data_IF_498509006197
#
_entry.id   IF_498509006197
#
_cell.length_a   1.000
_cell.length_b   1.000
_cell.length_c   1.000
_cell.angle_alpha   90.00
_cell.angle_beta   90.00
_cell.angle_gamma   90.00
#
_symmetry.space_group_name_H-M   'P 1'
#
loop_
_entity.id
_entity.type
_entity.pdbx_description
1 polymer ?
#
# COMPACT_ATOMS: atom_id res chain seq x y z
N UNK A 1 26.09 -9.87 -34.78
CA UNK A 1 26.38 -10.36 -36.05
C UNK A 1 28.52 -11.02 -35.71
N UNK A 2 29.14 -10.02 -35.43
CA UNK A 2 30.38 -11.44 -35.34
C UNK A 2 30.46 -12.17 -34.25
N UNK A 3 30.27 -11.96 -33.29
CA UNK A 3 30.25 -12.70 -31.88
C UNK A 3 29.09 -13.76 -32.60
N UNK A 4 28.19 -13.88 -33.34
CA UNK A 4 27.20 -14.78 -33.76
C UNK A 4 27.71 -15.80 -34.54
N UNK A 5 28.48 -15.45 -35.69
CA UNK A 5 28.95 -15.63 -36.80
C UNK A 5 30.49 -16.47 -36.28
N UNK A 6 30.85 -16.07 -35.46
CA UNK A 6 32.16 -16.45 -34.66
C UNK A 6 31.80 -17.75 -33.82
N UNK A 7 30.78 -18.04 -33.36
CA UNK A 7 30.20 -19.04 -32.09
C UNK A 7 29.75 -20.01 -32.98
N UNK A 8 28.93 -19.52 -34.35
CA UNK A 8 28.24 -20.66 -35.15
C UNK A 8 29.68 -21.32 -35.43
N UNK A 9 30.45 -20.69 -36.49
CA UNK A 9 31.54 -21.27 -37.30
C UNK A 9 32.93 -22.19 -36.09
N UNK A 10 32.49 -21.59 -34.98
CA UNK A 10 33.55 -22.60 -33.71
C UNK A 10 32.96 -23.54 -33.61
N UNK A 11 30.98 -23.56 -33.31
CA UNK A 11 30.34 -24.25 -32.86
C UNK A 11 30.52 -25.83 -33.93
N UNK A 12 30.72 -25.24 -34.96
CA UNK A 12 30.37 -26.13 -36.01
C UNK A 12 32.35 -26.61 -36.14
N UNK A 13 33.23 -26.02 -36.12
CA UNK A 13 34.79 -26.33 -36.37
C UNK A 13 35.19 -27.30 -35.19
N UNK A 14 34.67 -27.57 -33.33
CA UNK A 14 35.69 -27.21 -32.42
C UNK A 14 34.10 -28.80 -32.22
N UNK A 15 32.78 -28.20 -32.12
CA UNK A 15 31.54 -28.97 -31.58
C UNK A 15 31.02 -30.27 -32.40
N UNK A 16 31.53 -30.26 -33.78
CA UNK A 16 30.89 -31.62 -34.49
C UNK A 16 29.38 -31.00 -34.53
N UNK A 17 28.93 -29.75 -34.86
CA UNK A 17 27.71 -29.17 -35.16
C UNK A 17 27.47 -29.18 -36.63
N UNK A 18 27.48 -29.96 -37.16
CA UNK A 18 27.68 -30.24 -38.90
C UNK A 18 26.20 -29.68 -39.59
N UNK A 19 25.22 -29.67 -38.82
CA UNK A 19 23.74 -29.97 -38.95
C UNK A 19 23.11 -28.39 -38.83
N UNK A 20 24.11 -27.10 -38.55
CA UNK A 20 23.12 -26.13 -38.65
C UNK A 20 23.63 -25.43 -39.85
N UNK A 21 22.56 -25.17 -40.51
CA UNK A 21 22.57 -24.61 -41.99
C UNK A 21 23.54 -23.08 -42.34
N UNK A 22 23.50 -22.81 -43.45
CA UNK A 22 24.69 -21.46 -44.14
C UNK A 22 23.79 -20.54 -44.26
N UNK A 23 23.59 -19.65 -42.95
CA UNK A 23 22.91 -18.93 -43.08
C UNK A 23 23.75 -17.75 -44.11
N UNK A 24 23.48 -17.26 -44.93
CA UNK A 24 24.24 -16.30 -45.75
C UNK A 24 22.87 -14.59 -45.45
N UNK A 25 23.34 -14.08 -44.12
CA UNK A 25 22.42 -12.55 -43.77
C UNK A 25 23.81 -12.00 -44.03
N UNK A 26 23.74 -10.93 -44.92
CA UNK A 26 24.29 -9.77 -45.29
C UNK A 26 23.96 -8.46 -44.71
N UNK A 27 25.33 -7.94 -44.10
CA UNK A 27 24.96 -7.07 -43.10
C UNK A 27 24.30 -5.37 -43.45
N UNK A 28 23.17 -4.97 -42.94
CA UNK A 28 22.57 -3.47 -43.27
C UNK A 28 23.88 -2.34 -43.42
N UNK A 29 24.72 -1.27 -44.41
CA UNK A 29 25.60 -0.42 -44.23
C UNK A 29 25.42 0.49 -43.07
N UNK A 30 26.54 0.07 -42.39
CA UNK A 30 26.03 1.10 -41.17
C UNK A 30 25.68 2.62 -42.13
N UNK A 31 25.06 3.62 -41.15
CA UNK A 31 24.92 4.68 -41.87
C UNK A 31 26.27 5.66 -41.47
N UNK A 32 26.75 6.57 -42.49
CA UNK A 32 28.05 7.26 -42.47
C UNK A 32 28.25 7.58 -40.85
N UNK A 33 29.33 7.98 -40.86
CA UNK A 33 29.31 8.82 -39.61
C UNK A 33 29.15 10.42 -39.56
N UNK A 34 28.87 11.01 -38.51
CA UNK A 34 28.62 11.99 -38.47
C UNK A 34 29.13 12.70 -37.77
N UNK A 35 30.16 13.74 -39.11
CA UNK A 35 30.79 14.52 -38.72
C UNK A 35 30.29 15.94 -38.76
N UNK A 36 29.09 16.12 -38.02
CA UNK A 36 28.59 17.04 -37.73
C UNK A 36 28.68 18.16 -36.56
N UNK A 37 29.43 19.56 -36.54
CA UNK A 37 29.11 20.34 -35.17
C UNK A 37 28.18 21.33 -35.27
N UNK A 38 27.26 21.88 -34.62
CA UNK A 38 25.96 22.74 -34.63
C UNK A 38 26.77 23.87 -35.08
N UNK A 39 25.85 24.74 -35.85
CA UNK A 39 26.88 26.31 -35.94
C UNK A 39 26.30 27.25 -35.33
N UNK A 40 27.02 28.20 -34.48
CA UNK A 40 26.20 29.38 -33.34
C UNK A 40 24.71 29.28 -33.27
N UNK A 41 24.49 29.36 -34.63
CA UNK A 41 23.26 29.52 -34.92
C UNK A 41 22.13 28.67 -34.18
N UNK A 42 22.46 27.68 -34.60
CA UNK A 42 21.56 26.48 -34.32
C UNK A 42 21.69 25.97 -33.09
N UNK A 43 23.13 26.49 -32.29
CA UNK A 43 23.19 26.53 -30.64
C UNK A 43 22.17 27.42 -30.12
N UNK A 44 22.03 28.21 -30.66
CA UNK A 44 21.00 29.31 -30.47
C UNK A 44 19.61 29.40 -30.29
N UNK A 45 19.45 28.50 -31.38
CA UNK A 45 17.98 27.74 -31.67
C UNK A 45 17.62 27.08 -30.80
N UNK A 46 18.18 25.92 -30.13
CA UNK A 46 18.01 24.94 -29.61
C UNK A 46 18.06 25.47 -28.20
N UNK A 47 19.00 25.92 -27.15
CA UNK A 47 19.00 26.48 -26.63
C UNK A 47 17.62 27.11 -25.93
N UNK A 48 16.91 27.98 -26.94
CA UNK A 48 15.55 28.70 -26.74
C UNK A 48 14.34 28.08 -26.86
N UNK A 49 14.43 26.84 -27.86
CA UNK A 49 13.28 26.18 -27.90
C UNK A 49 13.45 25.19 -26.30
N UNK A 50 15.13 24.86 -25.78
CA UNK A 50 14.78 23.83 -24.59
C UNK A 50 14.53 24.58 -23.42
N UNK A 51 14.30 26.35 -23.22
CA UNK A 51 14.03 26.74 -22.29
C UNK A 51 12.83 27.06 -22.26
N UNK A 52 11.63 26.78 -23.36
CA UNK A 52 10.33 27.17 -23.76
C UNK A 52 9.66 26.01 -23.23
N UNK A 53 10.46 24.71 -23.18
CA UNK A 53 10.11 23.52 -22.62
C UNK A 53 9.48 23.95 -21.04
N UNK A 54 8.25 22.80 -20.82
CA UNK A 54 8.02 22.76 -19.76
C UNK A 54 8.70 22.01 -18.75
N UNK A 55 9.94 21.00 -18.66
CA UNK A 55 10.57 20.90 -18.40
C UNK A 55 11.87 22.00 -18.45
N UNK A 56 11.77 22.21 -17.01
CA UNK A 56 12.86 23.10 -16.66
C UNK A 56 14.36 22.50 -16.45
N UNK A 57 14.71 21.07 -16.31
CA UNK A 57 16.10 20.73 -16.24
C UNK A 57 16.51 20.82 -17.97
N UNK A 58 15.74 20.62 -19.04
CA UNK A 58 15.87 20.36 -20.04
C UNK A 58 17.26 21.40 -20.96
N UNK A 59 16.90 22.48 -21.14
CA UNK A 59 18.11 23.65 -21.38
C UNK A 59 19.37 23.44 -20.28
N UNK A 60 19.21 22.97 -19.32
CA UNK A 60 20.74 23.12 -18.44
C UNK A 60 20.95 22.14 -18.77
N UNK A 61 20.75 21.03 -18.97
CA UNK A 61 21.63 19.98 -19.92
C UNK A 61 21.48 19.50 -20.55
N UNK A 62 20.93 20.63 -21.43
CA UNK A 62 22.05 20.68 -22.89
C UNK A 62 22.24 21.35 -23.25
N UNK A 63 22.72 22.61 -22.47
CA UNK A 63 24.18 23.95 -22.09
C UNK A 63 24.81 23.11 -21.49
N UNK A 64 24.98 21.37 -20.75
CA UNK A 64 26.16 21.27 -20.29
C UNK A 64 26.60 19.71 -21.08
N UNK A 65 25.60 19.63 -21.79
CA UNK A 65 26.22 18.43 -22.91
C UNK A 65 27.12 19.38 -24.08
N UNK A 66 26.70 20.89 -24.48
CA UNK A 66 27.13 21.00 -25.30
C UNK A 66 28.34 21.86 -24.71
N UNK A 67 28.79 22.39 -23.72
CA UNK A 67 29.72 22.52 -23.42
C UNK A 67 30.68 21.64 -22.92
N UNK A 68 30.63 20.34 -22.83
CA UNK A 68 31.44 19.63 -22.29
C UNK A 68 31.62 17.81 -23.50
N UNK A 69 30.65 18.38 -24.48
CA UNK A 69 30.87 16.76 -25.58
C UNK A 69 30.53 15.91 -24.76
N UNK A 70 29.78 15.91 -23.61
CA UNK A 70 29.89 14.36 -22.60
C UNK A 70 28.46 13.73 -23.63
N UNK A 71 28.15 12.34 -23.34
CA UNK A 71 27.01 11.58 -23.10
C UNK A 71 26.24 11.59 -22.74
N UNK A 72 25.00 11.61 -23.36
CA UNK A 72 23.56 12.10 -22.24
C UNK A 72 23.83 11.10 -21.02
N UNK A 73 24.25 9.73 -21.43
CA UNK A 73 24.29 8.50 -19.89
C UNK A 73 25.75 8.97 -19.07
N UNK A 74 26.31 9.97 -19.86
CA UNK A 74 27.36 10.24 -18.63
C UNK A 74 27.19 11.69 -17.95
N UNK A 75 26.74 12.15 -18.47
CA UNK A 75 25.72 13.13 -18.08
C UNK A 75 24.93 12.71 -16.85
N UNK A 76 23.65 11.70 -16.79
CA UNK A 76 22.43 11.81 -16.10
C UNK A 76 23.01 10.81 -15.06
N UNK A 77 24.74 10.21 -15.45
CA UNK A 77 24.94 9.38 -14.07
C UNK A 77 26.19 10.22 -13.43
N UNK A 78 26.25 11.43 -13.63
CA UNK A 78 27.65 12.38 -12.95
C UNK A 78 26.94 12.63 -11.52
N UNK A 79 27.72 12.76 -10.60
CA UNK A 79 27.12 12.93 -8.97
C UNK A 79 28.12 14.20 -8.82
N UNK A 80 27.90 15.12 -7.89
CA UNK A 80 27.96 16.15 -7.51
C UNK A 80 29.81 16.06 -7.01
N UNK A 81 30.29 14.95 -6.56
CA UNK A 81 31.14 14.85 -5.69
C UNK A 81 32.57 14.47 -7.17
N UNK A 82 31.86 14.07 -8.04
CA UNK A 82 33.00 14.14 -9.05
C UNK A 82 33.38 15.46 -9.86
N UNK A 83 32.69 16.46 -9.65
CA UNK A 83 33.27 18.04 -10.33
C UNK A 83 33.85 18.61 -9.31
N UNK A 84 35.17 19.01 -9.61
CA UNK A 84 35.96 19.75 -8.96
C UNK A 84 35.83 21.01 -9.75
N UNK A 85 34.90 22.15 -8.38
CA UNK A 85 35.37 23.75 -8.95
C UNK A 85 36.18 24.34 -9.28
N UNK A 86 37.22 24.03 -8.01
CA UNK A 86 38.77 24.57 -7.93
C UNK A 86 39.41 24.01 -9.29
N UNK A 87 39.66 23.31 -9.95
CA UNK A 87 40.21 23.04 -11.15
C UNK A 87 39.06 22.66 -11.96
N UNK A 88 38.01 22.80 -12.08
CA UNK A 88 37.14 22.99 -13.15
C UNK A 88 37.15 21.66 -14.14
N UNK A 89 37.14 21.09 -13.24
CA UNK A 89 37.38 19.35 -14.27
C UNK A 89 35.81 18.59 -13.64
N UNK A 90 35.27 17.36 -14.33
CA UNK A 90 34.28 16.69 -14.31
C UNK A 90 34.95 15.85 -14.41
N UNK A 91 34.89 14.69 -13.60
CA UNK A 91 34.95 13.36 -13.34
C UNK A 91 33.87 11.82 -14.25
N UNK A 92 34.12 11.73 -15.31
CA UNK A 92 33.57 10.55 -15.70
C UNK A 92 33.72 9.12 -14.95
N UNK A 93 33.09 8.42 -14.30
CA UNK A 93 33.58 7.15 -13.61
C UNK A 93 33.32 5.95 -14.62
N UNK A 94 32.60 5.85 -15.77
CA UNK A 94 32.43 4.68 -16.37
C UNK A 94 31.82 5.20 -17.85
N UNK A 95 33.38 5.12 -18.95
CA UNK A 95 33.11 5.98 -19.91
C UNK A 95 32.50 4.47 -20.67
N UNK A 96 31.82 5.23 -22.15
CA UNK A 96 31.66 3.55 -22.64
C UNK A 96 32.96 2.69 -23.17
N UNK A 97 33.76 3.03 -22.94
CA UNK A 97 35.24 2.39 -23.07
C UNK A 97 35.73 1.91 -22.09
N UNK A 98 35.18 2.02 -20.94
CA UNK A 98 35.40 1.03 -19.43
C UNK A 98 36.97 1.96 -18.69
N UNK A 99 37.03 3.06 -18.98
CA UNK A 99 38.02 4.04 -18.63
C UNK A 99 37.91 5.15 -18.37
N UNK A 100 38.03 5.18 -17.14
CA UNK A 100 37.52 6.52 -16.31
C UNK A 100 38.64 8.01 -16.78
N UNK A 101 37.55 9.18 -17.45
CA UNK A 101 38.40 10.02 -17.37
C UNK A 101 37.65 11.60 -16.90
N UNK A 102 38.59 12.49 -17.05
CA UNK A 102 38.36 13.89 -16.41
C UNK A 102 38.13 14.60 -17.82
N UNK A 103 36.61 15.80 -17.51
CA UNK A 103 36.83 16.40 -18.77
C UNK A 103 36.94 17.65 -17.63
N UNK A 104 37.37 18.57 -19.21
CA UNK A 104 37.40 20.15 -18.41
C UNK A 104 35.93 20.95 -18.25
N UNK A 105 36.10 21.46 -17.40
CA UNK A 105 34.52 22.34 -17.70
C UNK A 105 34.67 23.82 -18.13
N UNK A 106 34.62 24.45 -19.43
CA UNK A 106 34.52 25.43 -19.55
C UNK A 106 34.06 26.76 -19.01
N UNK A 107 34.43 28.00 -19.28
CA UNK A 107 34.78 29.18 -17.90
C UNK A 107 32.94 29.52 -17.79
N UNK A 108 32.48 29.57 -19.14
CA UNK A 108 30.71 29.61 -19.15
C UNK A 108 29.69 29.22 -18.20
N UNK A 109 30.34 27.58 -17.69
CA UNK A 109 28.96 26.78 -17.01
C UNK A 109 29.45 27.21 -14.96
N UNK A 110 30.10 28.28 -14.84
CA UNK A 110 30.74 28.38 -13.46
C UNK A 110 29.31 29.23 -12.64
N UNK A 111 29.20 30.35 -13.86
CA UNK A 111 28.39 31.29 -13.81
C UNK A 111 26.67 31.84 -13.98
N UNK A 112 25.97 30.33 -14.31
CA UNK A 112 24.34 30.13 -14.31
C UNK A 112 24.30 28.58 -13.97
N UNK A 113 24.94 27.94 -12.90
CA UNK A 113 24.71 27.16 -11.69
C UNK A 113 24.61 27.24 -10.35
N UNK A 114 24.09 28.77 -10.30
CA UNK A 114 22.76 28.38 -9.05
C UNK A 114 22.12 28.41 -8.65
N UNK A 115 22.04 26.54 -8.43
CA UNK A 115 20.63 25.97 -8.02
C UNK A 115 20.10 26.52 -7.05
N UNK A 116 18.89 27.35 -7.02
CA UNK A 116 17.92 28.18 -6.20
C UNK A 116 17.87 27.00 -4.38
N UNK A 117 18.23 27.82 -3.39
CA UNK A 117 18.00 26.92 -2.07
C UNK A 117 15.95 26.74 -1.92
N UNK A 118 15.33 25.92 -2.98
CA UNK A 118 14.53 25.17 -2.23
C UNK A 118 14.42 23.77 -2.21
N UNK A 119 15.02 23.35 -1.07
CA UNK A 119 14.69 21.65 -0.29
C UNK A 119 13.75 21.24 -1.17
N UNK A 120 13.20 20.94 -1.85
CA UNK A 120 11.99 19.83 -2.39
C UNK A 120 12.09 18.55 -1.99
N UNK A 121 11.38 17.55 -1.36
CA UNK A 121 11.28 16.70 -1.21
C UNK A 121 11.79 15.69 -2.15
N UNK A 122 12.76 14.86 -2.36
CA UNK A 122 13.57 14.19 -3.99
C UNK A 122 13.51 12.73 -2.85
N UNK A 123 12.22 11.67 -3.48
CA UNK A 123 12.67 10.56 -3.12
C UNK A 123 13.98 9.15 -3.24
N UNK A 124 14.84 9.82 -4.88
CA UNK A 124 15.60 8.93 -5.11
C UNK A 124 16.83 9.90 -3.78
N UNK A 125 16.93 11.20 -3.15
CA UNK A 125 18.53 11.60 -2.46
C UNK A 125 17.11 11.00 -0.50
N UNK A 126 16.51 10.89 -0.40
CA UNK A 126 16.11 10.06 0.31
C UNK A 126 16.62 8.58 0.71
N UNK A 127 15.93 8.20 -0.79
CA UNK A 127 16.94 6.79 -1.00
C UNK A 127 18.24 6.48 -0.60
N UNK A 128 19.11 7.66 -1.27
CA UNK A 128 20.44 7.54 -0.91
C UNK A 128 20.62 7.40 0.34
N UNK A 129 20.37 8.88 1.04
CA UNK A 129 20.21 8.99 2.16
C UNK A 129 20.32 7.57 2.90
N UNK A 130 18.95 6.68 3.18
CA UNK A 130 18.97 5.42 3.23
C UNK A 130 19.90 4.23 3.24
N UNK A 131 19.79 4.33 2.28
CA UNK A 131 21.46 3.59 1.30
C UNK A 131 22.58 4.16 2.09
N UNK A 132 22.67 5.45 2.84
CA UNK A 132 24.13 5.27 3.09
C UNK A 132 24.32 5.49 4.64
N UNK A 133 22.90 5.51 5.61
CA UNK A 133 22.49 5.21 6.33
C UNK A 133 22.34 3.23 7.01
N UNK A 134 22.66 2.52 5.88
CA UNK A 134 22.35 1.05 5.54
C UNK A 134 23.38 1.21 6.37
N UNK A 135 24.79 1.78 5.78
CA UNK A 135 26.37 1.15 5.39
C UNK A 135 26.95 2.11 7.56
N UNK A 136 25.77 1.49 8.44
CA UNK A 136 26.55 1.43 9.61
C UNK A 136 27.09 0.91 10.09
N UNK A 137 28.06 1.03 10.80
CA UNK A 137 29.33 -0.34 11.59
C UNK A 137 28.71 -0.72 12.86
N UNK A 138 27.52 -0.31 13.50
CA UNK A 138 26.96 -1.10 14.58
C UNK A 138 25.94 -1.89 14.31
N UNK A 139 26.01 -3.37 14.87
CA UNK A 139 25.17 -3.82 14.87
C UNK A 139 23.61 -3.45 15.19
N UNK A 140 22.59 -4.14 14.62
CA UNK A 140 21.11 -3.39 14.68
C UNK A 140 20.66 -3.76 16.40
N UNK A 141 19.56 -3.12 16.26
CA UNK A 141 19.41 -3.24 18.11
C UNK A 141 18.45 -4.40 18.19
N UNK A 142 17.74 -5.37 16.74
CA UNK A 142 16.93 -6.04 16.92
C UNK A 142 18.17 -7.20 17.15
N UNK A 143 19.28 -7.27 16.42
CA UNK A 143 20.64 -8.27 16.86
C UNK A 143 20.94 -8.36 18.07
N UNK A 144 21.00 -7.32 18.67
CA UNK A 144 21.23 -7.60 20.36
C UNK A 144 20.18 -7.60 21.44
N UNK A 145 19.13 -7.20 20.75
CA UNK A 145 17.91 -7.36 21.91
C UNK A 145 16.98 -8.36 21.39
N UNK A 146 16.87 -10.13 21.81
CA UNK A 146 16.22 -11.40 20.95
C UNK A 146 14.64 -11.03 21.62
N UNK A 147 14.40 -10.42 22.90
CA UNK A 147 13.21 -10.26 23.21
C UNK A 147 11.90 -9.12 22.25
N UNK A 148 13.25 -8.46 21.79
CA UNK A 148 12.19 -6.94 21.11
C UNK A 148 12.51 -7.90 19.69
N UNK A 149 13.85 -8.45 18.82
CA UNK A 149 13.21 -9.33 18.08
C UNK A 149 11.99 -10.03 17.52
N UNK A 150 11.79 -10.76 18.78
CA UNK A 150 10.74 -11.84 18.91
C UNK A 150 9.19 -11.14 18.47
N UNK A 151 9.40 -9.95 19.34
CA UNK A 151 8.07 -8.91 19.44
C UNK A 151 8.32 -8.64 18.00
N UNK A 152 8.72 -7.95 17.23
CA UNK A 152 8.73 -7.24 16.13
C UNK A 152 8.03 -8.29 15.42
N UNK A 153 8.85 -9.56 14.89
CA UNK A 153 8.69 -10.92 14.36
C UNK A 153 7.17 -11.35 14.51
N UNK A 154 6.46 -11.45 15.91
CA UNK A 154 5.27 -11.81 16.21
C UNK A 154 4.41 -11.24 15.36
N UNK A 155 4.39 -9.52 15.65
CA UNK A 155 3.71 -8.71 15.35
C UNK A 155 3.80 -8.44 13.48
N UNK A 156 4.45 -8.88 13.12
CA UNK A 156 4.68 -9.04 11.76
C UNK A 156 4.03 -10.15 11.02
N UNK A 157 4.65 -11.17 11.12
CA UNK A 157 4.22 -12.71 10.63
C UNK A 157 3.30 -13.42 11.37
N UNK A 158 3.03 -12.81 12.87
CA UNK A 158 2.25 -13.85 14.06
C UNK A 158 0.76 -14.26 13.60
N UNK A 159 0.25 -15.66 13.87
CA UNK A 159 -0.46 -16.17 13.15
C UNK A 159 -2.11 -15.20 13.43
N UNK A 160 -3.23 -15.39 12.77
CA UNK A 160 -4.04 -15.03 12.80
C UNK A 160 -4.87 -16.35 13.59
N UNK A 161 -5.65 -16.14 15.01
CA UNK A 161 -6.26 -16.42 15.74
C UNK A 161 -7.58 -16.95 16.21
N UNK A 162 -8.32 -17.60 16.27
CA UNK A 162 -10.32 -17.21 16.56
C UNK A 162 -10.22 -16.94 18.12
N UNK A 163 -11.47 -16.87 18.37
CA UNK A 163 -11.50 -16.25 19.33
C UNK A 163 -10.93 -17.77 20.71
N UNK A 164 -11.06 -18.65 20.55
CA UNK A 164 -10.58 -19.82 21.74
C UNK A 164 -9.16 -19.77 21.70
N UNK A 165 -8.25 -18.75 20.74
CA UNK A 165 -6.82 -19.09 20.75
C UNK A 165 -6.28 -20.16 19.52
N UNK A 166 -6.74 -20.53 18.71
CA UNK A 166 -7.00 -22.10 17.76
C UNK A 166 -6.22 -20.92 16.58
N UNK A 167 -5.04 -21.34 16.31
CA UNK A 167 -4.27 -21.03 15.07
C UNK A 167 -5.50 -21.07 13.71
N UNK A 168 -5.52 -19.69 13.03
CA UNK A 168 -6.53 -20.63 11.44
C UNK A 168 -5.40 -20.36 10.24
N UNK A 169 -4.74 -21.31 9.70
CA UNK A 169 -3.77 -21.18 8.71
C UNK A 169 -3.89 -20.13 7.51
N UNK A 170 -5.50 -19.63 7.20
CA UNK A 170 -5.58 -18.83 5.79
C UNK A 170 -5.07 -19.86 4.96
N UNK A 171 -5.26 -19.05 3.23
CA UNK A 171 -4.91 -19.45 2.49
C UNK A 171 -3.35 -20.18 2.28
N UNK A 172 -2.89 -20.74 1.47
CA UNK A 172 -1.92 -21.29 1.14
C UNK A 172 -0.92 -20.47 0.29
N UNK A 173 -0.18 -19.88 0.38
CA UNK A 173 0.60 -18.76 -0.27
C UNK A 173 2.22 -19.68 -1.38
N UNK A 174 1.99 -19.43 -2.31
CA UNK A 174 2.95 -19.46 -3.22
C UNK A 174 4.21 -19.05 -2.37
N UNK A 175 5.65 -20.06 -2.76
CA UNK A 175 6.51 -19.56 -2.57
C UNK A 175 7.03 -18.29 -2.44
N UNK A 176 7.73 -17.47 -1.68
CA UNK A 176 8.69 -16.22 -1.73
C UNK A 176 9.31 -16.52 -3.19
N UNK A 177 8.99 -15.55 -4.11
CA UNK A 177 9.77 -15.68 -5.72
C UNK A 177 10.84 -14.76 -5.56
N UNK A 178 11.07 -14.03 -4.58
CA UNK A 178 11.70 -12.41 -4.83
C UNK A 178 11.10 -10.91 -5.36
N UNK A 179 9.99 -11.35 -5.78
CA UNK A 179 9.17 -10.65 -6.41
C UNK A 179 8.00 -9.69 -5.20
N UNK A 180 7.58 -9.01 -5.47
CA UNK A 180 6.01 -8.18 -4.32
C UNK A 180 5.01 -9.24 -4.51
N UNK A 181 4.54 -9.38 -3.09
CA UNK A 181 3.13 -9.99 -3.40
C UNK A 181 1.99 -9.94 -4.41
N UNK A 182 1.52 -11.10 -4.62
CA UNK A 182 0.60 -11.16 -6.12
C UNK A 182 -0.47 -10.40 -5.67
N UNK A 183 -0.64 -9.73 -7.82
CA UNK A 183 -1.67 -8.71 -7.31
C UNK A 183 -3.05 -9.65 -7.46
N UNK A 184 -3.73 -8.94 -6.76
CA UNK A 184 -5.09 -9.76 -6.07
C UNK A 184 -5.71 -10.89 -5.92
N UNK A 185 -4.18 -12.00 -6.10
CA UNK A 185 -3.99 -13.06 -5.66
C UNK A 185 -4.44 -13.34 -3.88
N UNK A 186 -4.14 -14.59 -3.79
CA UNK A 186 -3.92 -15.15 -2.05
C UNK A 186 -2.45 -14.73 -1.09
N UNK A 187 -2.72 -14.89 -0.48
CA UNK A 187 -1.74 -14.31 0.63
C UNK A 187 -2.01 -14.66 2.36
N UNK A 188 -0.83 -14.85 2.52
CA UNK A 188 -0.87 -15.77 4.07
C UNK A 188 -1.27 -15.05 4.96
N UNK A 189 -2.39 -15.21 5.81
CA UNK A 189 -2.98 -14.43 6.74
C UNK A 189 -2.00 -14.07 8.41
N UNK A 190 -1.60 -13.03 8.81
CA UNK A 190 -0.44 -12.54 9.58
C UNK A 190 -1.29 -11.82 10.28
N UNK A 191 -0.80 -11.44 11.72
CA UNK A 191 -1.26 -10.17 12.63
C UNK A 191 -1.03 -8.77 12.04
N UNK A 192 0.22 -8.71 10.47
CA UNK A 192 0.40 -7.79 10.17
C UNK A 192 0.61 -6.55 10.50
N UNK A 193 0.60 -6.19 11.64
CA UNK A 193 1.17 -4.73 12.10
C UNK A 193 1.86 -4.23 11.04
N UNK A 194 1.43 -2.47 10.80
CA UNK A 194 2.85 -1.91 10.02
C UNK A 194 4.39 -1.54 11.39
N UNK A 195 5.19 -1.55 10.58
CA UNK A 195 6.55 -1.00 11.68
C UNK A 195 6.35 0.36 12.21
N UNK A 196 5.12 1.42 11.80
CA UNK A 196 4.84 2.47 12.61
C UNK A 196 4.04 2.08 14.26
N UNK A 197 2.93 0.75 13.76
CA UNK A 197 2.39 0.43 14.79
C UNK A 197 2.66 -0.39 16.02
N UNK A 198 3.79 -1.29 15.67
CA UNK A 198 4.79 -1.74 15.85
C UNK A 198 5.67 -0.81 17.65
N UNK A 199 6.14 0.46 16.39
CA UNK A 199 7.18 1.22 17.19
C UNK A 199 6.35 2.09 18.41
N UNK A 200 5.08 2.01 17.95
CA UNK A 200 4.20 3.53 18.68
C UNK A 200 3.80 2.34 20.04
N UNK A 201 3.25 1.06 19.35
CA UNK A 201 2.98 0.05 20.54
C UNK A 201 3.35 -0.16 21.73
N UNK A 202 4.74 -0.24 21.52
CA UNK A 202 5.84 -1.25 22.44
C UNK A 202 5.85 0.23 23.88
N UNK A 203 5.43 1.23 23.63
CA UNK A 203 5.48 2.21 25.18
C UNK A 203 4.35 1.66 25.51
N UNK A 204 3.16 1.15 25.44
CA UNK A 204 2.23 0.66 25.49
C UNK A 204 2.19 -0.31 26.38
N UNK A 205 2.78 -1.37 25.55
CA UNK A 205 2.78 -2.52 26.04
C UNK A 205 4.27 -2.70 26.74
N UNK A 206 5.44 -1.87 26.90
CA UNK A 206 6.17 -1.79 27.66
C UNK A 206 6.73 -1.00 28.56
N UNK A 207 5.54 -0.29 29.30
CA UNK A 207 5.55 1.50 29.83
C UNK A 207 7.19 1.36 29.84
N UNK A 208 7.97 1.12 31.20
CA UNK A 208 8.93 1.00 31.75
C UNK A 208 10.44 0.54 31.51
N UNK A 209 10.07 -0.32 29.92
CA UNK A 209 11.44 -0.74 29.53
C UNK A 209 11.59 -0.07 28.51
N UNK A 210 13.14 0.80 28.48
CA UNK A 210 13.33 1.56 27.21
C UNK A 210 13.85 0.64 26.34
N UNK A 211 14.64 -0.85 26.91
CA UNK A 211 15.59 -1.42 26.11
C UNK A 211 14.51 -2.11 24.59
N UNK A 212 12.86 -2.29 24.81
CA UNK A 212 12.02 -2.33 24.02
C UNK A 212 11.59 -0.64 23.36
N UNK A 213 12.29 0.16 23.38
CA UNK A 213 12.12 1.17 22.05
C UNK A 213 13.18 0.83 21.11
N UNK A 214 12.00 0.98 19.28
CA UNK A 214 13.00 1.21 18.34
C UNK A 214 11.94 1.85 17.61
N UNK A 215 12.72 2.75 16.50
CA UNK A 215 12.30 3.21 15.47
C UNK A 215 11.22 2.79 13.97
N UNK A 216 10.25 2.94 13.75
CA UNK A 216 9.55 2.04 12.62
C UNK A 216 10.63 2.27 11.60
N UNK A 217 11.57 3.43 11.42
CA UNK A 217 12.48 3.21 10.28
C UNK A 217 13.60 2.49 10.60
N UNK A 218 13.75 1.86 11.28
CA UNK A 218 14.71 0.73 12.03
C UNK A 218 14.08 -0.47 12.17
N UNK A 219 13.04 -0.69 11.51
CA UNK A 219 11.92 -1.97 11.66
C UNK A 219 12.30 -2.08 10.30
N UNK A 220 12.09 -0.80 9.31
CA UNK A 220 11.67 -1.13 8.28
C UNK A 220 13.64 -0.76 7.23
N UNK A 221 14.18 -0.93 7.30
CA UNK A 221 16.08 -1.11 6.97
C UNK A 221 16.36 -2.09 7.50
N UNK A 222 15.76 -3.01 8.96
CA UNK A 222 16.06 -4.31 8.79
C UNK A 222 15.20 -5.25 7.96
N UNK A 223 13.63 -4.75 7.75
CA UNK A 223 13.53 -6.00 6.59
C UNK A 223 14.03 -5.76 4.94
N UNK A 224 14.18 -4.33 4.78
CA UNK A 224 14.91 -4.13 3.18
C UNK A 224 16.35 -4.75 3.19
N UNK A 225 17.33 -4.32 4.18
CA UNK A 225 18.56 -4.54 4.48
C UNK A 225 19.02 -6.00 4.71
N UNK A 226 18.94 -6.50 3.56
CA UNK A 226 19.62 -8.20 4.41
C UNK A 226 21.09 -7.87 5.15
N UNK A 227 22.05 -7.55 4.44
CA UNK A 227 22.90 -7.23 5.42
C UNK A 227 23.08 -6.91 7.34
N UNK A 228 21.75 -6.48 7.01
CA UNK A 228 21.64 -6.53 8.67
C UNK A 228 21.34 -7.74 9.70
N UNK A 229 20.98 -8.86 8.90
CA UNK A 229 20.91 -9.79 9.23
C UNK A 229 19.55 -9.81 10.56
N UNK A 230 18.86 -8.99 10.69
CA UNK A 230 17.99 -8.82 11.69
C UNK A 230 16.66 -9.76 11.64
N UNK A 231 15.86 -9.54 10.37
CA UNK A 231 14.75 -9.76 10.06
C UNK A 231 15.02 -10.86 8.61
N UNK A 232 14.07 -11.49 8.21
CA UNK A 232 13.88 -12.25 6.77
C UNK A 232 13.23 -11.48 5.71
N UNK A 233 14.02 -11.14 4.84
CA UNK A 233 13.79 -10.31 3.94
C UNK A 233 12.07 -11.01 3.24
N UNK A 234 11.31 -12.10 3.58
CA UNK A 234 10.07 -12.53 2.68
C UNK A 234 9.40 -11.69 3.90
N UNK A 235 9.54 -11.32 4.89
CA UNK A 235 8.62 -10.84 5.84
C UNK A 235 7.77 -9.03 5.37
N UNK A 236 8.99 -8.85 4.57
CA UNK A 236 7.95 -7.26 3.38
C UNK A 236 6.59 -8.26 2.51
N UNK A 237 7.06 -9.78 2.36
CA UNK A 237 5.38 -9.66 1.98
C UNK A 237 3.97 -9.05 2.84
N UNK A 238 4.00 -9.02 4.45
CA UNK A 238 3.43 -8.93 5.46
C UNK A 238 3.33 -7.32 5.63
N UNK A 239 3.58 -6.38 4.90
CA UNK A 239 3.73 -5.16 4.89
C UNK A 239 2.22 -4.96 4.02
N UNK A 240 1.19 -4.08 3.94
CA UNK A 240 0.28 -3.59 3.41
C UNK A 240 0.41 -2.76 2.38
N UNK A 241 1.58 -2.31 2.30
CA UNK A 241 2.31 -2.09 1.01
C UNK A 241 3.31 -2.38 0.48
N UNK A 242 3.41 -3.58 -0.58
CA UNK A 242 5.02 -4.27 -0.83
C UNK A 242 6.02 -3.56 -1.82
N UNK A 243 5.52 -1.56 -1.26
CA UNK A 243 6.43 -1.25 -2.03
C UNK A 243 7.84 -0.95 -1.92
N UNK A 244 8.86 -1.92 -3.06
CA UNK A 244 10.20 -1.72 -2.33
C UNK A 244 10.86 -0.43 -2.74
N UNK A 245 10.46 0.41 -3.43
CA UNK A 245 10.53 1.98 -3.51
C UNK A 245 9.30 3.19 -3.13
N UNK A 246 10.24 4.30 -2.41
CA UNK A 246 9.09 5.54 -1.67
C UNK A 246 9.01 6.01 -3.21
N UNK A 247 7.43 6.22 -2.74
CA UNK A 247 7.20 6.98 -4.18
C UNK A 247 6.58 8.62 -3.71
N UNK A 248 6.70 8.96 -4.34
CA UNK A 248 6.05 11.02 -3.96
C UNK A 248 4.33 10.48 -3.90
N UNK A 249 4.56 11.87 -2.45
CA UNK A 249 2.96 11.48 -2.07
C UNK A 249 2.18 12.45 -3.35
N UNK A 250 1.24 12.10 -4.23
CA UNK A 250 0.26 12.17 -4.85
C UNK A 250 -0.09 13.82 -3.95
N UNK A 251 0.08 15.04 -5.26
CA UNK A 251 -0.94 16.28 -4.27
C UNK A 251 -2.10 15.31 -4.50
N UNK A 252 -2.64 15.41 -3.30
CA UNK A 252 -4.28 15.32 -2.86
C UNK A 252 -5.18 16.49 -4.29
N UNK A 253 -5.47 15.82 -5.22
CA UNK A 253 -6.20 16.90 -5.92
C UNK A 253 -7.38 17.29 -5.87
N UNK A 254 -7.85 18.22 -4.72
CA UNK A 254 -9.05 18.50 -4.47
C UNK A 254 -10.48 18.37 -5.58
N UNK A 255 -10.74 17.75 -5.91
CA UNK A 255 -12.25 17.42 -7.03
C UNK A 255 -12.88 18.38 -6.07
N UNK A 256 -13.57 19.53 -6.81
CA UNK A 256 -14.98 20.42 -6.00
C UNK A 256 -16.13 19.65 -6.80
N UNK A 257 -17.29 19.52 -5.88
CA UNK A 257 -18.54 18.84 -6.23
C UNK A 257 -19.39 19.73 -5.81
N UNK A 258 -20.44 19.88 -6.54
CA UNK A 258 -21.65 20.77 -6.76
C UNK A 258 -22.70 19.93 -5.80
N UNK A 259 -24.06 20.48 -5.50
CA UNK A 259 -25.14 20.29 -4.68
C UNK A 259 -26.62 19.68 -5.46
N UNK A 260 -26.89 19.70 -3.57
CA UNK A 260 -28.74 19.31 -3.58
C UNK A 260 -29.29 18.37 -4.37
N UNK A 261 -30.67 17.23 -4.20
CA UNK A 261 -31.67 17.91 -2.87
C UNK A 261 -32.46 16.80 -2.71
N UNK A 262 -33.35 17.03 -1.61
CA UNK A 262 -33.73 16.47 -0.47
C UNK A 262 -34.58 14.45 -0.44
N UNK A 263 -34.26 13.86 0.21
CA UNK A 263 -35.26 13.10 0.80
C UNK A 263 -34.93 11.84 2.12
N UNK A 264 -34.86 11.74 3.38
CA UNK A 264 -34.10 10.62 4.32
C UNK A 264 -33.02 10.86 4.00
N UNK A 265 -31.87 11.40 4.27
CA UNK A 265 -30.10 11.93 4.14
C UNK A 265 -30.07 11.59 5.22
N UNK A 266 -28.51 11.54 5.25
CA UNK A 266 -27.77 11.74 6.62
C UNK A 266 -28.25 12.79 7.36
N UNK A 267 -28.31 14.00 6.67
CA UNK A 267 -28.92 15.00 7.24
C UNK A 267 -29.68 15.63 8.10
N UNK A 268 -30.53 13.73 8.22
CA UNK A 268 -31.47 14.11 9.67
C UNK A 268 -30.92 13.67 10.67
N UNK A 269 -29.37 13.11 10.80
CA UNK A 269 -28.61 12.89 11.90
C UNK A 269 -28.86 13.80 13.37
N UNK A 270 -28.63 13.53 13.93
CA UNK A 270 -28.31 14.30 15.56
C UNK A 270 -26.86 14.62 14.96
N UNK A 271 -26.35 16.20 15.57
CA UNK A 271 -25.16 16.88 15.65
C UNK A 271 -24.08 15.79 15.41
N UNK A 272 -24.35 15.29 16.85
CA UNK A 272 -23.46 14.46 17.85
C UNK A 272 -22.67 13.86 17.40
N UNK A 273 -23.16 12.85 15.75
CA UNK A 273 -22.79 11.86 14.85
C UNK A 273 -21.41 12.32 14.36
N UNK A 274 -21.20 13.83 13.93
CA UNK A 274 -20.51 14.13 13.05
C UNK A 274 -18.92 14.00 13.79
N UNK A 275 -18.98 14.35 14.51
CA UNK A 275 -18.26 14.26 15.58
C UNK A 275 -17.14 13.07 16.36
N UNK A 276 -18.10 12.26 15.63
CA UNK A 276 -17.68 10.54 16.05
C UNK A 276 -17.53 10.38 17.90
N UNK A 277 -17.32 11.17 18.40
CA UNK A 277 -17.94 11.29 20.23
C UNK A 277 -18.65 10.15 20.50
N UNK A 278 -19.49 9.67 20.38
CA UNK A 278 -20.88 8.75 20.53
C UNK A 278 -20.74 7.72 20.04
N UNK A 279 -19.79 6.36 21.06
CA UNK A 279 -20.54 5.31 20.48
C UNK A 279 -21.47 4.59 19.96
N UNK A 280 -21.91 3.65 19.38
CA UNK A 280 -22.81 2.75 18.71
C UNK A 280 -22.97 3.18 17.30
N UNK A 281 -22.77 4.11 16.68
CA UNK A 281 -22.78 4.78 15.30
C UNK A 281 -22.28 3.60 14.57
N UNK A 282 -22.47 2.94 13.77
CA UNK A 282 -22.12 1.69 12.57
C UNK A 282 -21.97 2.72 10.92
N UNK A 283 -20.85 2.02 10.06
CA UNK A 283 -20.88 1.97 9.03
C UNK A 283 -20.72 1.02 8.38
N UNK A 284 -21.58 0.27 7.66
CA UNK A 284 -21.93 -0.90 6.67
C UNK A 284 -21.47 -0.82 5.31
N UNK A 285 -20.94 -1.54 4.85
CA UNK A 285 -20.49 -2.17 3.45
C UNK A 285 -20.27 -3.20 3.33
N UNK A 286 -20.01 -3.79 1.84
CA UNK A 286 -19.79 -4.91 1.01
C UNK A 286 -18.35 -5.25 0.61
N UNK A 287 -17.81 -5.93 1.11
CA UNK A 287 -16.53 -6.66 0.05
C UNK A 287 -17.13 -7.50 -0.79
N UNK A 288 -16.79 -7.47 -1.90
CA UNK A 288 -17.27 -8.38 -3.05
C UNK A 288 -15.95 -9.15 -3.38
N UNK A 289 -15.75 -10.43 -4.25
CA UNK A 289 -14.82 -11.31 -4.36
C UNK A 289 -15.58 -11.61 -5.99
N UNK A 290 -14.72 -12.64 -6.28
CA UNK A 290 -14.85 -13.28 -7.59
C UNK A 290 -16.55 -14.22 -7.33
N UNK A 291 -16.68 -14.72 -8.42
CA UNK A 291 -18.29 -15.40 -8.41
C UNK A 291 -19.44 -14.62 -7.49
N UNK A 292 -18.98 -13.07 -7.18
CA UNK A 292 -20.26 -12.26 -6.66
C UNK A 292 -19.85 -12.59 -5.10
N UNK A 293 -19.22 -13.25 -4.81
CA UNK A 293 -19.13 -13.65 -3.10
C UNK A 293 -19.06 -12.49 -2.87
N UNK A 294 -19.80 -12.49 -1.63
CA UNK A 294 -19.54 -11.42 -0.71
C UNK A 294 -19.13 -11.64 0.94
N UNK A 295 -18.30 -10.56 1.34
CA UNK A 295 -18.66 -10.75 3.06
C UNK A 295 -19.40 -8.92 2.99
N UNK A 296 -20.10 -8.87 4.62
CA UNK A 296 -20.50 -7.79 4.55
C UNK A 296 -19.80 -7.19 5.98
N UNK A 297 -19.74 -6.16 6.34
CA UNK A 297 -18.66 -5.29 6.70
C UNK A 297 -19.12 -4.41 7.56
N UNK A 298 -19.23 -4.35 9.27
CA UNK A 298 -19.87 -3.19 9.80
C UNK A 298 -18.83 -2.66 10.58
N UNK A 299 -18.55 -1.25 11.00
CA UNK A 299 -17.35 -0.28 11.39
C UNK A 299 -18.12 0.17 12.14
N UNK A 300 -17.54 0.43 13.57
CA UNK A 300 -18.38 1.18 14.77
C UNK A 300 -17.21 2.71 14.46
N UNK A 301 -18.00 3.58 14.16
CA UNK A 301 -17.75 4.72 13.91
C UNK A 301 -16.79 5.75 14.71
N UNK A 302 -16.62 5.06 16.49
CA UNK A 302 -15.68 5.86 17.33
C UNK A 302 -14.55 4.90 17.23
N UNK A 303 -14.85 3.85 18.16
CA UNK A 303 -13.97 2.81 18.50
C UNK A 303 -13.28 2.32 17.16
N UNK A 304 -13.57 2.33 16.05
CA UNK A 304 -13.01 1.68 15.13
C UNK A 304 -13.19 -0.02 14.73
N UNK A 305 -14.40 -0.64 15.86
CA UNK A 305 -14.33 -2.01 16.24
C UNK A 305 -15.06 -2.31 14.68
N UNK A 306 -14.45 -3.37 13.81
CA UNK A 306 -14.84 -4.31 12.55
C UNK A 306 -15.52 -5.78 12.93
N UNK A 307 -16.71 -6.06 12.83
CA UNK A 307 -17.73 -6.79 12.81
C UNK A 307 -17.48 -7.36 10.76
N UNK A 308 -17.24 -8.83 10.77
CA UNK A 308 -17.64 -9.00 9.59
C UNK A 308 -18.87 -10.15 9.66
N UNK A 309 -19.73 -10.13 8.71
CA UNK A 309 -20.74 -10.69 8.52
C UNK A 309 -20.42 -11.93 7.27
N UNK A 310 -20.64 -13.16 7.62
CA UNK A 310 -21.17 -13.98 6.98
C UNK A 310 -21.63 -14.60 5.79
N UNK A 311 -21.46 -14.51 4.62
CA UNK A 311 -22.73 -14.63 4.06
C UNK A 311 -22.50 -15.58 2.72
N UNK A 312 -23.14 -17.03 3.17
CA UNK A 312 -22.92 -18.09 2.55
C UNK A 312 -23.52 -18.17 1.54
N UNK A 313 -23.08 -18.88 0.53
CA UNK A 313 -23.74 -19.54 -1.33
C UNK A 313 -25.39 -19.95 -0.52
N UNK A 314 -26.54 -19.56 -1.18
CA UNK A 314 -27.89 -19.96 -1.23
C UNK A 314 -27.66 -21.19 -1.82
N UNK A 315 -29.04 -22.21 -1.65
CA UNK A 315 -28.99 -23.48 -2.38
C UNK A 315 -29.38 -23.66 -3.97
N UNK A 316 -28.91 -23.80 -4.58
CA UNK A 316 -29.41 -23.43 -6.50
C UNK A 316 -27.89 -22.69 -7.15
N UNK A 317 -27.34 -21.82 -5.97
CA UNK A 317 -26.16 -22.02 -6.43
C UNK A 317 -25.23 -21.94 -7.67
N UNK A 318 -24.95 -21.61 -8.96
CA UNK A 318 -24.10 -22.41 -9.85
C UNK A 318 -24.95 -23.86 -10.52
N UNK A 319 -26.26 -24.28 -10.20
CA UNK A 319 -26.74 -25.20 -10.89
C UNK A 319 -28.15 -24.45 -11.52
N UNK A 320 -28.59 -23.56 -11.17
CA UNK A 320 -29.60 -22.47 -12.37
C UNK A 320 -28.79 -21.36 -12.88
N UNK A 321 -28.41 -21.77 -14.75
CA UNK A 321 -28.08 -20.45 -15.32
C UNK A 321 -29.00 -19.04 -14.57
N UNK A 322 -27.86 -18.15 -14.62
CA UNK A 322 -28.58 -16.66 -14.09
C UNK A 322 -29.57 -15.90 -14.83
N UNK A 323 -30.40 -15.58 -14.05
CA UNK A 323 -31.74 -14.90 -14.59
C UNK A 323 -31.57 -13.18 -14.15
N UNK A 324 -32.07 -12.67 -15.37
CA UNK A 324 -31.74 -10.95 -15.07
C UNK A 324 -33.44 -11.17 -13.89
N UNK A 325 -33.05 -10.33 -12.46
CA UNK A 325 -33.84 -10.17 -11.51
C UNK A 325 -34.00 -12.09 -11.18
N UNK A 326 -33.54 -12.59 -11.13
CA UNK A 326 -33.55 -14.06 -10.51
C UNK A 326 -33.39 -13.76 -8.96
N UNK A 327 -33.69 -15.04 -8.52
CA UNK A 327 -33.37 -15.07 -7.00
C UNK A 327 -31.59 -14.57 -6.62
N UNK A 328 -31.44 -14.11 -5.56
CA UNK A 328 -30.02 -13.57 -5.31
C UNK A 328 -29.12 -14.84 -4.39
N UNK A 329 -28.92 -15.95 -5.36
CA UNK A 329 -28.48 -17.21 -4.73
C UNK A 329 -26.94 -16.69 -4.11
N UNK A 330 -25.98 -16.29 -4.90
CA UNK A 330 -24.79 -15.34 -4.29
C UNK A 330 -24.70 -15.15 -2.92
N UNK A 331 -25.87 -15.51 -1.98
CA UNK A 331 -25.34 -14.90 -0.27
C UNK A 331 -26.07 -13.78 -0.07
N UNK A 332 -26.06 -12.52 -1.10
CA UNK A 332 -26.11 -11.05 -0.48
C UNK A 332 -27.16 -10.51 -0.83
N UNK A 333 -28.09 -11.51 -0.91
CA UNK A 333 -29.67 -10.90 -1.64
C UNK A 333 -30.06 -10.16 -0.05
N UNK A 334 -31.15 -9.20 -0.44
CA UNK A 334 -31.50 -8.43 0.39
C UNK A 334 -32.07 -9.30 1.74
N UNK A 335 -32.97 -10.23 1.95
CA UNK A 335 -33.44 -11.48 2.49
C UNK A 335 -32.43 -11.66 3.26
N UNK A 336 -30.82 -12.56 2.45
CA UNK A 336 -30.08 -12.76 3.26
C UNK A 336 -29.05 -12.47 4.20
N UNK A 337 -28.79 -11.00 3.61
CA UNK A 337 -28.33 -9.75 3.89
C UNK A 337 -29.11 -9.07 5.41
N UNK A 338 -30.47 -9.25 5.37
CA UNK A 338 -31.16 -8.50 6.38
C UNK A 338 -31.20 -9.60 7.86
N UNK A 339 -31.37 -10.95 7.05
CA UNK A 339 -31.39 -11.79 8.04
C UNK A 339 -29.70 -12.20 9.33
N UNK A 340 -28.88 -11.99 8.40
CA UNK A 340 -27.30 -12.12 8.39
C UNK A 340 -26.88 -10.79 9.36
N UNK A 341 -27.19 -9.71 9.22
CA UNK A 341 -27.02 -8.61 10.07
C UNK A 341 -27.92 -8.75 11.42
N UNK A 342 -29.31 -9.47 11.27
CA UNK A 342 -29.74 -9.60 12.17
C UNK A 342 -29.39 -10.10 13.50
N UNK A 343 -28.67 -11.43 12.59
CA UNK A 343 -28.11 -12.50 14.16
C UNK A 343 -26.99 -11.50 14.32
N UNK A 344 -25.98 -10.75 13.64
CA UNK A 344 -24.94 -10.22 14.02
C UNK A 344 -25.20 -9.06 15.33
N UNK A 345 -26.44 -8.10 15.03
CA UNK A 345 -26.89 -6.82 15.93
C UNK A 345 -27.66 -8.04 17.21
N UNK A 346 -28.18 -8.89 17.25
CA UNK A 346 -28.85 -9.51 18.35
C UNK A 346 -28.03 -10.34 19.44
N UNK A 347 -26.19 -10.71 18.48
CA UNK A 347 -25.62 -11.09 19.39
C UNK A 347 -24.76 -10.47 20.09
N UNK A 348 -25.14 -9.15 19.84
CA UNK A 348 -24.55 -8.04 20.48
C UNK A 348 -25.33 -6.77 21.85
N UNK A 349 -24.82 -6.62 22.60
CA UNK A 349 -26.15 -5.58 23.46
C UNK A 349 -26.31 -4.59 22.71
N UNK A 350 -27.77 -4.34 23.18
CA UNK A 350 -28.63 -3.15 22.42
C UNK A 350 -28.17 -1.76 22.52
N UNK A 351 -27.53 -1.78 23.68
CA UNK A 351 -26.78 -0.30 23.74
C UNK A 351 -25.56 -0.12 23.28
N UNK A 352 -24.74 -1.61 22.37
CA UNK A 352 -23.72 -0.58 21.36
C UNK A 352 -24.29 -0.36 20.15
N UNK A 353 -25.76 -0.43 19.90
CA UNK A 353 -26.29 -0.41 18.50
C UNK A 353 -27.61 1.10 18.42
N UNK A 354 -27.26 2.10 18.35
CA UNK A 354 -28.06 3.33 17.86
C UNK A 354 -28.10 3.83 16.51
N UNK A 355 -27.60 3.38 15.68
CA UNK A 355 -28.00 3.59 14.27
C UNK A 355 -26.96 3.07 13.17
N UNK A 356 -27.27 2.33 12.28
CA UNK A 356 -26.55 1.69 10.96
C UNK A 356 -26.79 2.83 9.85
N UNK A 357 -25.32 2.94 9.21
CA UNK A 357 -25.23 3.94 8.03
C UNK A 357 -25.16 2.48 6.79
N UNK A 358 -26.01 2.63 5.63
CA UNK A 358 -25.60 1.92 4.48
C UNK A 358 -25.06 2.89 3.47
N UNK A 359 -25.00 2.11 1.97
CA UNK A 359 -24.81 2.72 0.63
C UNK A 359 -25.94 2.22 0.35
N UNK A 360 -26.48 2.79 -1.03
CA UNK A 360 -27.89 2.83 -1.11
C UNK A 360 -27.72 1.74 -2.67
N UNK A 361 -27.23 0.62 -2.01
CA UNK A 361 -27.16 -0.95 -2.74
C UNK A 361 -28.37 -1.83 -2.73
N UNK A 362 -28.75 -2.73 -3.69
CA UNK A 362 -29.88 -3.70 -3.41
C UNK A 362 -29.70 -4.43 -2.66
N UNK A 363 -29.23 -4.62 -1.89
CA UNK A 363 -28.55 -5.42 -0.54
C UNK A 363 -28.72 -5.13 0.81
N UNK A 364 -30.06 -3.81 1.09
CA UNK A 364 -30.02 -3.10 2.04
C UNK A 364 -31.76 -2.84 1.46
N UNK A 365 -32.32 -3.72 0.49
CA UNK A 365 -34.00 -3.18 -0.12
C UNK A 365 -35.36 -3.51 1.48
N UNK A 366 -34.39 -4.18 2.20
CA UNK A 366 -34.99 -5.26 2.78
C UNK A 366 -35.06 -4.32 4.42
N UNK A 367 -33.99 -2.90 4.43
CA UNK A 367 -34.31 -2.43 5.73
C UNK A 367 -35.24 -2.38 6.48
N UNK A 368 -36.37 -1.85 6.08
CA UNK A 368 -37.52 -1.81 6.35
C UNK A 368 -37.94 -3.11 7.76
N UNK A 369 -38.14 -4.01 7.31
CA UNK A 369 -38.00 -5.05 8.51
C UNK A 369 -36.97 -5.62 9.19
N UNK A 370 -35.27 -5.26 8.71
CA UNK A 370 -34.18 -5.03 9.40
C UNK A 370 -34.52 -4.31 10.97
N UNK A 371 -34.72 -3.02 10.02
CA UNK A 371 -34.90 -2.17 11.47
C UNK A 371 -36.26 -2.30 12.57
N UNK A 372 -37.28 -2.97 11.91
CA UNK A 372 -38.49 -3.40 12.98
C UNK A 372 -38.21 -4.36 14.05
N UNK A 373 -37.41 -5.50 13.04
CA UNK A 373 -36.91 -6.87 13.98
C UNK A 373 -35.96 -6.47 14.65
N UNK A 374 -34.85 -5.67 14.81
CA UNK A 374 -33.87 -5.48 15.45
C UNK A 374 -33.54 -4.03 16.45
N UNK A 375 -34.55 -3.61 15.74
CA UNK A 375 -34.45 -1.66 16.98
C UNK A 375 -33.90 -0.84 16.42
N UNK A 376 -33.20 -0.89 15.06
CA UNK A 376 -31.54 -0.16 14.96
C UNK A 376 -32.18 0.28 13.37
N UNK A 377 -31.77 1.50 13.94
CA UNK A 377 -31.97 2.79 12.90
C UNK A 377 -30.98 2.61 11.67
N UNK A 378 -31.67 2.76 10.36
CA UNK A 378 -31.25 2.30 9.52
C UNK A 378 -30.67 3.66 8.72
N UNK A 379 -29.85 4.01 7.97
CA UNK A 379 -29.46 5.47 7.01
C UNK A 379 -28.74 5.02 6.08
N UNK A 380 -29.00 5.61 5.33
CA UNK A 380 -28.65 5.31 3.64
C UNK A 380 -27.54 7.11 3.62
N UNK A 381 -26.55 6.59 3.04
CA UNK A 381 -25.61 7.75 2.98
C UNK A 381 -26.25 8.56 1.27
N UNK A 382 -25.53 9.93 0.77
CA UNK A 382 -26.06 10.56 -0.18
C UNK A 382 -25.27 9.62 -1.42
N UNK A 383 -26.42 9.72 -2.86
CA UNK A 383 -25.36 9.65 -4.05
C UNK A 383 -24.53 9.99 -3.69
N UNK A 384 -23.27 9.40 -4.88
CA UNK A 384 -22.04 10.46 -5.17
C UNK A 384 -20.95 10.78 -3.76
N UNK A 385 -21.92 10.96 -2.58
CA UNK A 385 -21.12 11.08 -1.64
C UNK A 385 -19.95 10.07 -0.51
N UNK A 386 -19.10 9.32 -0.92
CA UNK A 386 -18.74 8.49 -0.39
C UNK A 386 -17.39 9.16 0.83
N UNK A 387 -17.42 10.45 0.95
CA UNK A 387 -16.57 11.19 2.21
C UNK A 387 -17.51 10.60 3.33
N UNK A 388 -18.67 10.43 3.15
CA UNK A 388 -19.91 9.93 4.63
C UNK A 388 -19.21 8.86 5.01
N UNK A 389 -18.52 8.35 4.48
CA UNK A 389 -18.11 6.83 4.89
C UNK A 389 -16.78 6.74 4.41
N UNK A 390 -16.37 7.45 4.81
CA UNK A 390 -14.38 7.13 4.75
C UNK A 390 -14.15 6.18 5.63
N UNK A 391 -14.75 5.81 6.65
CA UNK A 391 -14.27 4.91 8.02
C UNK A 391 -14.03 3.48 6.83
N UNK A 392 -15.10 2.79 6.32
CA UNK A 392 -15.14 1.51 5.68
C UNK A 392 -14.40 1.67 4.60
N UNK A 393 -14.70 2.75 3.58
CA UNK A 393 -13.18 2.40 2.81
C UNK A 393 -11.83 2.19 3.17
N UNK A 394 -11.46 3.21 4.36
CA UNK A 394 -9.56 2.43 5.10
C UNK A 394 -10.05 0.98 5.85
N UNK A 395 -11.01 0.59 5.84
CA UNK A 395 -11.40 -0.53 6.74
C UNK A 395 -11.27 -1.48 5.77
N UNK A 396 -12.12 -1.68 4.66
CA UNK A 396 -11.92 -2.47 3.29
C UNK A 396 -10.91 -2.36 2.83
N UNK A 397 -9.80 -1.32 2.75
CA UNK A 397 -8.82 -1.32 2.42
C UNK A 397 -7.37 -2.15 3.26
N UNK A 398 -7.95 -2.28 4.47
CA UNK A 398 -7.01 -3.28 5.39
C UNK A 398 -7.87 -4.81 4.91
N UNK A 399 -8.98 -5.00 4.70
CA UNK A 399 -9.78 -6.13 4.54
C UNK A 399 -9.06 -6.72 3.12
N UNK A 400 -8.89 -5.99 2.33
CA UNK A 400 -7.97 -6.51 1.06
C UNK A 400 -6.90 -6.78 1.27
N UNK A 401 -6.32 -6.84 2.31
CA UNK A 401 -5.07 -8.24 2.51
C UNK A 401 -5.33 -9.25 3.11
N UNK A 402 -6.79 -9.42 3.18
CA UNK A 402 -7.08 -11.01 3.85
C UNK A 402 -8.03 -11.46 2.73
N UNK A 403 -8.61 -10.60 2.52
CA UNK A 403 -9.53 -10.65 1.31
C UNK A 403 -9.17 -9.96 0.20
N UNK A 404 -8.14 -10.68 -0.86
CA UNK A 404 -7.80 -9.69 -2.16
C UNK A 404 -8.97 -9.70 -3.12
N UNK A 405 -9.09 -8.37 -3.65
CA UNK A 405 -10.01 -8.94 -5.07
C UNK A 405 -10.49 -10.38 -5.96
N UNK A 406 -9.63 -10.39 -6.24
CA UNK A 406 -9.36 -11.79 -7.46
C UNK A 406 -9.36 -13.21 -6.86
N UNK A 407 -9.76 -13.02 -5.58
CA UNK A 407 -10.60 -14.28 -4.77
C UNK A 407 -11.62 -14.57 -4.65
N UNK A 408 -12.30 -16.16 -3.77
CA UNK A 408 -13.40 -16.43 -3.81
C UNK A 408 -13.60 -16.02 -2.32
N UNK A 409 -14.61 -15.07 -1.81
CA UNK A 409 -15.08 -15.37 -0.19
C UNK A 409 -15.69 -16.52 0.32
N UNK A 410 -16.38 -17.31 -0.60
CA UNK A 410 -17.36 -18.48 0.05
C UNK A 410 -16.70 -19.56 0.21
N UNK A 411 -14.95 -19.37 0.21
CA UNK A 411 -14.27 -20.53 0.97
C UNK A 411 -14.07 -20.70 1.92
N UNK A 412 -14.66 -19.44 3.02
CA UNK A 412 -14.06 -19.29 4.17
C UNK A 412 -15.29 -19.47 4.99
N UNK A 413 -15.12 -20.05 5.98
CA UNK A 413 -16.04 -20.23 7.28
C UNK A 413 -16.40 -18.97 8.01
N UNK A 414 -17.81 -18.80 8.73
CA UNK A 414 -17.86 -17.83 9.68
C UNK A 414 -16.47 -17.52 10.68
N UNK A 415 -16.36 -18.51 11.43
CA UNK A 415 -15.07 -18.71 12.36
C UNK A 415 -13.65 -18.27 11.72
N UNK A 416 -13.44 -18.67 10.12
CA UNK A 416 -12.25 -17.88 9.86
C UNK A 416 -12.16 -16.34 9.91
N UNK A 417 -13.96 -16.17 9.02
CA UNK A 417 -13.97 -14.68 8.94
C UNK A 417 -13.85 -13.83 10.36
N UNK A 418 -14.13 -14.48 11.28
CA UNK A 418 -14.12 -13.81 12.91
C UNK A 418 -12.56 -13.68 13.26
N UNK A 419 -11.71 -14.61 13.01
CA UNK A 419 -10.24 -14.63 13.38
C UNK A 419 -10.37 -13.37 12.59
N UNK A 420 -10.29 -13.43 11.11
CA UNK A 420 -9.56 -12.01 10.31
C UNK A 420 -10.30 -10.58 10.63
N UNK A 421 -11.30 -10.14 11.63
CA UNK A 421 -12.08 -9.60 12.33
C UNK A 421 -11.45 -9.20 13.60
N UNK A 422 -10.76 -9.99 14.32
CA UNK A 422 -10.27 -10.10 15.90
C UNK A 422 -8.56 -9.51 15.16
N UNK A 423 -8.13 -10.11 14.31
CA UNK A 423 -6.52 -9.97 13.91
C UNK A 423 -6.92 -8.42 13.61
N UNK A 424 -8.00 -7.63 13.00
CA UNK A 424 -8.27 -6.30 12.86
C UNK A 424 -8.41 -5.67 13.87
N UNK A 425 -8.97 -6.10 14.87
CA UNK A 425 -9.73 -4.98 16.24
C UNK A 425 -8.61 -5.21 17.42
N UNK A 426 -7.55 -6.41 17.11
CA UNK A 426 -6.47 -6.49 18.10
C UNK A 426 -5.46 -5.05 17.72
N UNK A 427 -5.56 -5.06 16.39
CA UNK A 427 -4.62 -4.73 15.55
C UNK A 427 -4.58 -2.87 16.11
N UNK A 428 -3.61 -1.81 16.48
CA UNK A 428 -3.16 -0.40 16.84
C UNK A 428 -3.83 0.39 16.15
N UNK A 429 -4.57 1.43 16.33
CA UNK A 429 -4.77 2.46 15.38
C UNK A 429 -4.13 4.28 15.97
N UNK A 430 -3.58 4.86 14.74
CA UNK A 430 -3.17 5.84 14.89
C UNK A 430 -4.37 6.88 15.98
N UNK A 431 -5.83 6.65 15.11
CA UNK A 431 -6.89 7.75 15.63
C UNK A 431 -7.34 7.66 16.87
N UNK A 432 -6.42 6.25 17.42
CA UNK A 432 -6.91 6.12 18.51
C UNK A 432 -5.52 6.03 19.52
N UNK A 433 -4.99 6.89 19.11
CA UNK A 433 -3.89 7.20 20.02
C UNK A 433 -2.81 5.98 20.31
N UNK A 434 -3.36 5.23 19.32
CA UNK A 434 -2.28 3.68 19.09
C UNK A 434 -2.85 2.44 20.32
N UNK A 435 -4.47 3.10 20.58
CA UNK A 435 -5.11 1.65 21.21
C UNK A 435 -5.33 1.19 19.99
N UNK A 436 -5.97 -0.04 20.57
CA UNK A 436 -6.65 -1.85 19.32
C UNK A 436 -8.05 -0.73 19.76
N UNK A 437 -9.01 -1.30 18.31
CA UNK A 437 -10.41 -1.06 18.59
C UNK A 437 -11.11 -1.96 19.38
N UNK A 438 -10.66 -2.94 19.70
CA UNK A 438 -11.01 -3.51 20.75
C UNK A 438 -10.88 -2.99 22.44
N UNK A 439 -9.85 -2.68 22.83
CA UNK A 439 -9.47 -1.78 23.91
C UNK A 439 -10.36 -0.49 23.82
N UNK A 440 -10.32 0.36 22.97
CA UNK A 440 -11.59 1.29 22.50
C UNK A 440 -12.89 1.20 23.11
N UNK A 441 -13.59 -0.08 22.66
CA UNK A 441 -14.70 -0.51 22.64
C UNK A 441 -14.70 -0.78 24.07
N UNK A 442 -14.07 -1.84 24.73
CA UNK A 442 -13.72 -2.03 25.97
C UNK A 442 -14.24 -1.01 26.94
N UNK A 443 -13.46 0.08 27.20
CA UNK A 443 -13.38 1.00 27.69
C UNK A 443 -14.46 2.11 27.50
N UNK A 444 -15.42 1.32 26.55
CA UNK A 444 -16.62 2.25 26.20
C UNK A 444 -17.77 1.42 27.11
N UNK A 445 -17.33 0.29 27.27
CA UNK A 445 -18.20 -0.63 27.99
C UNK A 445 -18.11 -0.75 29.41
N UNK A 446 -16.98 -0.51 29.58
CA UNK A 446 -16.84 0.15 31.05
C UNK A 446 -17.37 1.52 31.42
N UNK A 447 -17.25 3.03 30.99
CA UNK A 447 -17.48 3.81 31.25
C UNK A 447 -19.14 3.88 31.08
N UNK A 448 -19.89 3.08 30.35
CA UNK A 448 -21.44 2.65 29.98
C UNK A 448 -21.96 1.83 31.45
N UNK A 449 -21.16 0.74 31.83
CA UNK A 449 -21.88 0.52 33.05
C UNK A 449 -21.61 1.30 34.34
N UNK A 450 -20.23 1.89 34.45
CA UNK A 450 -20.00 2.50 35.35
C UNK A 450 -21.35 3.97 35.68
N UNK A 451 -21.51 4.60 34.53
CA UNK A 451 -22.78 5.69 34.85
C UNK A 451 -23.93 4.48 35.29
N UNK A 452 -24.31 3.41 34.62
CA UNK A 452 -25.97 2.91 34.87
C UNK A 452 -25.35 2.58 36.88
N UNK A 453 -24.57 2.48 36.94
CA UNK A 453 -24.57 2.02 38.74
C UNK A 453 -24.43 3.41 39.84
N UNK A 454 -24.12 4.59 39.08
CA UNK A 454 -24.08 5.42 39.84
C UNK A 454 -25.49 6.19 39.76
N UNK A 455 -26.65 6.11 39.53
CA UNK A 455 -28.24 6.32 39.28
C UNK A 455 -28.88 5.93 40.18
N UNK A 456 -28.29 5.84 41.45
CA UNK A 456 -29.24 5.91 42.89
C UNK A 456 -28.75 6.77 43.81
N UNK A 457 -29.47 8.18 44.27
CA UNK A 457 -29.14 8.72 45.02
C UNK A 457 -30.56 9.57 44.61
#
# INVERSE_FOLDING_TARGET
>A
MNLLFGAINKARAEWGCSQIPDCKVTRPKAPPHRDRVLSDEEEVILVAAARANSNEYLAPVIEWALATAMRAGEIVNLLWSDIDWKKRTCRVREAKNGTPRNVPLRQFLGNRFHWRDRLEYRASVAQWKAELVAQRPKPSKLVTNPRLHHYVQDRLEGKVRDADGREIAGPRQAPFKGRNKPHRGDRKWVNGWSPEQISKRLQFDFPDDESMRISHEAIYQALYIQSRGALKRELVSCLRTGRALRVPRARAQAKAWAHVSEDVMISSRPAEVQDRAVPGHWEGDLIIGLNRSAIGTLVERSSRFTMLVHLPREKGYGLTPRTKNGPALAGYGAVTMANALKKTVTDMPALLWQSLTWDRGKELSDHARFTVESGVKVFFADPHSPWQRGTNENTNGLLRQYFPKGTDLSRWSAREIQAVANALNTRPRKTLGWKTPAEALDEYLKSVQQSSVATTG
#
